data_IF_964556372934
#
_entry.id   IF_964556372934
#
_cell.length_a   1.000
_cell.length_b   1.000
_cell.length_c   1.000
_cell.angle_alpha   90.00
_cell.angle_beta   90.00
_cell.angle_gamma   90.00
#
_symmetry.space_group_name_H-M   'P 1'
#
loop_
_entity.id
_entity.type
_entity.pdbx_description
1 polymer ?
#
# COMPACT_ATOMS: atom_id res chain seq x y z
N UNK A 1 12.09 49.64 1.19
CA UNK A 1 11.64 50.82 2.37
C UNK A 1 11.80 49.44 3.55
N UNK A 2 13.63 49.43 3.92
CA UNK A 2 13.96 49.70 5.15
C UNK A 2 13.50 49.40 6.10
N UNK A 3 14.38 48.67 7.42
CA UNK A 3 15.32 49.33 7.64
C UNK A 3 15.87 48.43 8.60
N UNK A 4 17.15 48.12 8.92
CA UNK A 4 18.49 48.43 9.58
C UNK A 4 18.60 47.95 10.90
N UNK A 5 19.29 46.55 11.19
CA UNK A 5 20.88 47.31 11.68
C UNK A 5 20.90 47.82 12.95
N UNK A 6 21.16 46.74 14.27
CA UNK A 6 22.72 47.52 14.98
C UNK A 6 23.18 46.51 15.77
N UNK A 7 24.13 45.88 15.60
CA UNK A 7 25.68 46.63 16.20
C UNK A 7 26.04 47.39 17.34
N UNK A 8 26.32 46.56 18.30
CA UNK A 8 27.76 46.79 19.25
C UNK A 8 28.22 45.52 20.55
N UNK A 9 29.21 45.67 20.72
CA UNK A 9 30.37 45.72 20.90
C UNK A 9 30.54 46.32 21.98
N UNK A 10 30.93 45.61 23.12
CA UNK A 10 32.40 46.08 23.82
C UNK A 10 33.49 44.89 24.52
N UNK A 11 34.22 45.34 24.66
CA UNK A 11 35.34 44.29 25.35
C UNK A 11 35.82 45.09 26.26
N UNK A 12 36.37 44.46 27.60
CA UNK A 12 37.38 44.89 28.28
C UNK A 12 37.72 44.00 29.15
N UNK A 13 39.59 43.66 28.97
CA UNK A 13 40.24 42.71 29.56
C UNK A 13 40.41 44.19 31.32
N UNK A 14 41.59 42.73 31.88
CA UNK A 14 42.51 43.77 32.89
C UNK A 14 42.40 42.44 33.62
N UNK A 15 43.60 41.33 34.14
CA UNK A 15 44.70 41.50 34.03
C UNK A 15 45.05 41.38 35.63
N UNK A 16 46.10 40.29 36.35
CA UNK A 16 47.39 40.47 36.88
C UNK A 16 46.58 40.15 38.31
N UNK A 17 47.29 39.02 38.45
CA UNK A 17 47.96 38.50 40.49
C UNK A 17 48.79 37.22 40.45
N UNK A 18 49.77 37.62 40.39
CA UNK A 18 50.74 36.12 40.78
C UNK A 18 51.08 36.41 42.20
N UNK A 19 50.82 34.72 42.71
CA UNK A 19 50.69 34.59 44.28
C UNK A 19 51.53 33.43 44.49
N UNK A 20 53.00 33.69 44.32
CA UNK A 20 53.40 32.23 44.97
C UNK A 20 53.49 32.29 46.44
N UNK A 21 53.49 30.67 46.68
CA UNK A 21 53.14 30.13 48.16
C UNK A 21 53.62 28.57 47.84
N UNK A 22 54.39 28.18 49.03
CA UNK A 22 55.55 27.17 48.53
C UNK A 22 54.68 25.70 48.97
N UNK A 23 55.73 25.07 48.22
CA UNK A 23 55.59 23.28 47.87
C UNK A 23 55.70 22.78 49.22
N UNK A 24 54.71 22.39 49.89
CA UNK A 24 54.73 21.04 50.90
C UNK A 24 54.61 20.05 50.07
N UNK A 25 55.92 19.10 50.57
CA UNK A 25 56.71 17.52 50.10
C UNK A 25 55.35 16.65 50.53
N UNK A 26 55.02 16.20 48.92
CA UNK A 26 53.66 14.81 48.88
C UNK A 26 54.14 13.44 50.12
N UNK A 27 53.16 13.08 49.97
CA UNK A 27 53.43 11.78 51.15
C UNK A 27 53.63 10.48 49.63
N UNK A 28 54.40 9.83 50.37
CA UNK A 28 54.79 8.54 49.21
C UNK A 28 53.58 7.86 49.05
N UNK A 29 53.08 7.41 47.96
CA UNK A 29 52.20 6.57 47.45
C UNK A 29 52.42 4.83 48.46
N UNK A 30 51.85 4.66 48.50
CA UNK A 30 51.75 3.13 49.51
C UNK A 30 51.89 2.47 48.52
N UNK A 31 52.36 1.24 48.57
CA UNK A 31 51.93 0.52 47.76
C UNK A 31 50.95 -0.31 47.13
N UNK A 32 50.73 -0.48 45.70
CA UNK A 32 49.36 -0.70 45.26
C UNK A 32 49.20 -1.87 45.34
N UNK A 33 47.97 -2.87 46.27
CA UNK A 33 47.07 -3.82 46.46
C UNK A 33 47.72 -5.00 45.14
N UNK A 34 47.88 -6.29 45.28
CA UNK A 34 47.98 -7.08 44.30
C UNK A 34 47.01 -7.53 43.81
N UNK A 35 45.99 -7.26 42.44
CA UNK A 35 45.15 -7.57 41.86
C UNK A 35 44.68 -8.98 42.61
N UNK A 36 43.47 -9.22 42.79
CA UNK A 36 42.93 -10.86 43.11
C UNK A 36 43.27 -11.30 42.08
N UNK A 37 42.59 -12.51 42.23
CA UNK A 37 43.02 -13.98 40.81
C UNK A 37 41.04 -13.46 40.40
N UNK A 38 41.16 -13.67 39.04
CA UNK A 38 39.58 -13.14 38.64
C UNK A 38 39.16 -14.85 38.86
N UNK A 39 37.26 -14.60 39.61
CA UNK A 39 36.25 -15.37 39.53
C UNK A 39 36.30 -16.12 38.72
N UNK A 40 35.86 -17.40 38.85
CA UNK A 40 36.07 -19.05 37.76
C UNK A 40 34.56 -17.99 36.75
N UNK A 41 34.16 -18.50 35.48
CA UNK A 41 33.55 -18.25 34.92
C UNK A 41 32.34 -18.89 35.28
N UNK A 42 31.52 -17.92 35.50
CA UNK A 42 30.03 -18.53 35.58
C UNK A 42 29.81 -19.44 34.61
N UNK A 43 29.06 -20.50 34.83
CA UNK A 43 28.20 -21.17 33.91
C UNK A 43 27.36 -20.12 33.08
N UNK A 44 27.54 -20.46 31.51
CA UNK A 44 26.89 -19.46 30.84
C UNK A 44 25.60 -20.06 30.88
N UNK A 45 24.71 -19.56 30.94
CA UNK A 45 23.51 -20.01 31.01
C UNK A 45 22.88 -20.25 29.50
N UNK A 46 22.10 -20.94 29.44
CA UNK A 46 22.32 -21.72 27.45
C UNK A 46 21.47 -20.22 26.73
N UNK A 47 22.00 -19.76 25.87
CA UNK A 47 21.87 -18.72 25.17
C UNK A 47 20.35 -18.97 24.34
N UNK A 48 19.35 -18.06 24.23
CA UNK A 48 17.93 -18.24 23.93
C UNK A 48 17.71 -18.55 22.60
N UNK A 49 18.03 -19.73 22.14
CA UNK A 49 17.44 -20.11 21.03
C UNK A 49 16.78 -18.98 20.22
N UNK A 50 17.28 -18.50 19.08
CA UNK A 50 16.52 -17.77 18.00
C UNK A 50 15.09 -18.20 17.70
N UNK A 51 13.87 -17.21 17.53
CA UNK A 51 13.04 -17.66 17.45
C UNK A 51 13.24 -18.42 16.16
N UNK A 52 12.50 -19.86 15.80
CA UNK A 52 12.42 -20.41 14.82
C UNK A 52 11.22 -19.11 14.29
N UNK A 53 11.77 -19.11 12.58
CA UNK A 53 10.76 -18.17 11.91
C UNK A 53 9.11 -18.72 12.10
N UNK A 54 8.43 -17.89 12.28
CA UNK A 54 7.01 -17.52 12.72
C UNK A 54 6.61 -18.50 11.06
N UNK A 55 5.75 -19.32 10.67
CA UNK A 55 5.30 -19.48 9.63
C UNK A 55 4.81 -18.29 8.66
N UNK A 56 5.47 -18.10 7.34
CA UNK A 56 5.35 -16.55 6.61
C UNK A 56 4.14 -16.67 6.49
N UNK A 57 2.92 -15.66 6.71
CA UNK A 57 1.59 -15.40 6.52
C UNK A 57 1.40 -15.45 4.95
N UNK A 58 -0.10 -15.94 4.13
CA UNK A 58 0.21 -16.34 2.93
C UNK A 58 0.08 -14.80 2.21
N UNK A 59 1.03 -14.54 1.40
CA UNK A 59 1.05 -13.66 0.30
C UNK A 59 -0.37 -12.58 0.18
N UNK A 60 -0.85 -11.47 0.60
CA UNK A 60 -2.14 -11.29 -0.37
C UNK A 60 -2.23 -11.21 -1.90
N UNK A 61 -3.09 -11.27 -2.63
CA UNK A 61 -2.81 -11.44 -3.99
C UNK A 61 -4.13 -10.49 -4.18
N UNK A 62 -3.41 -9.13 -4.51
CA UNK A 62 -4.92 -8.53 -5.35
C UNK A 62 -4.31 -7.71 -6.45
N UNK A 63 -5.13 -8.34 -7.78
CA UNK A 63 -5.19 -8.24 -9.33
C UNK A 63 -6.07 -7.60 -9.82
N UNK A 64 -6.12 -6.12 -10.32
CA UNK A 64 -6.66 -5.26 -11.33
C UNK A 64 -6.98 -5.96 -12.42
N UNK A 65 -7.78 -6.44 -13.03
CA UNK A 65 -7.86 -6.59 -14.92
C UNK A 65 -8.74 -5.16 -15.10
N UNK A 66 -8.81 -4.46 -16.09
CA UNK A 66 -9.53 -3.84 -16.93
C UNK A 66 -9.57 -4.61 -18.26
N UNK A 67 -11.13 -4.31 -18.64
CA UNK A 67 -11.82 -4.42 -20.03
C UNK A 67 -12.57 -3.24 -20.66
N UNK A 68 -12.46 -3.34 -21.69
CA UNK A 68 -13.01 -2.35 -22.69
C UNK A 68 -13.97 -2.78 -22.66
N UNK A 69 -15.49 -1.53 -22.38
CA UNK A 69 -17.14 -2.34 -22.60
C UNK A 69 -17.29 -2.71 -23.85
N UNK A 70 -16.72 -2.49 -25.15
CA UNK A 70 -17.24 -3.34 -26.49
C UNK A 70 -16.60 -4.25 -26.26
N UNK A 71 -15.61 -5.33 -25.47
CA UNK A 71 -15.09 -5.97 -25.53
C UNK A 71 -15.80 -7.35 -24.72
N UNK A 72 -16.57 -6.73 -23.58
CA UNK A 72 -17.36 -7.09 -22.51
C UNK A 72 -19.47 -7.26 -23.30
N UNK A 73 -19.67 -5.92 -23.80
CA UNK A 73 -21.18 -5.88 -24.33
C UNK A 73 -21.47 -5.40 -25.03
N UNK A 74 -22.22 -5.16 -26.10
CA UNK A 74 -22.53 -4.58 -27.23
C UNK A 74 -23.01 -2.71 -26.76
N UNK A 75 -23.07 -2.36 -28.15
CA UNK A 75 -22.94 -0.78 -27.54
C UNK A 75 -24.52 -0.84 -26.91
N UNK A 76 -24.42 0.11 -25.69
CA UNK A 76 -25.61 0.23 -24.74
C UNK A 76 -26.17 -1.15 -24.60
N UNK A 77 -25.69 -2.18 -24.39
CA UNK A 77 -26.65 -3.15 -23.54
C UNK A 77 -25.42 -3.47 -22.50
N UNK A 78 -26.34 -4.58 -21.53
CA UNK A 78 -25.34 -5.34 -20.26
C UNK A 78 -25.14 -6.60 -20.69
N UNK A 79 -26.17 -7.18 -21.48
CA UNK A 79 -25.58 -8.88 -21.70
C UNK A 79 -24.37 -8.93 -21.99
N UNK A 80 -23.61 -9.58 -21.36
CA UNK A 80 -22.47 -10.07 -21.84
C UNK A 80 -22.10 -10.92 -23.39
N UNK A 81 -21.02 -10.39 -23.70
CA UNK A 81 -20.98 -11.08 -25.02
C UNK A 81 -19.95 -12.30 -25.06
N UNK A 82 -20.31 -13.35 -25.82
CA UNK A 82 -19.39 -14.83 -25.80
C UNK A 82 -17.95 -14.41 -25.49
N UNK A 83 -17.43 -13.18 -26.23
CA UNK A 83 -16.49 -13.27 -26.09
C UNK A 83 -15.41 -12.31 -24.33
N UNK A 84 -16.85 -11.73 -24.12
CA UNK A 84 -16.63 -11.00 -22.61
C UNK A 84 -16.76 -12.05 -21.92
N UNK A 85 -17.62 -13.27 -21.88
CA UNK A 85 -17.99 -14.53 -21.42
C UNK A 85 -16.15 -15.29 -20.76
N UNK A 86 -15.48 -15.34 -22.20
CA UNK A 86 -14.54 -15.92 -22.11
C UNK A 86 -13.35 -15.54 -21.60
N UNK A 87 -12.93 -14.05 -21.30
CA UNK A 87 -12.68 -13.56 -20.89
C UNK A 87 -13.07 -13.51 -18.83
N UNK A 88 -14.08 -13.68 -19.38
CA UNK A 88 -14.98 -13.61 -17.26
C UNK A 88 -14.26 -14.89 -16.63
N UNK A 89 -14.22 -15.84 -17.85
CA UNK A 89 -13.70 -17.58 -17.65
C UNK A 89 -12.43 -17.80 -16.70
N UNK A 90 -11.71 -16.97 -17.86
CA UNK A 90 -10.12 -16.86 -17.05
C UNK A 90 -10.18 -16.71 -15.80
N UNK A 91 -10.91 -14.93 -15.69
CA UNK A 91 -10.76 -14.60 -14.26
C UNK A 91 -11.47 -15.62 -13.37
N UNK A 92 -12.37 -16.42 -13.89
CA UNK A 92 -13.19 -17.26 -12.71
C UNK A 92 -11.92 -18.83 -12.58
N UNK A 93 -11.33 -19.10 -13.58
CA UNK A 93 -10.11 -20.24 -13.26
C UNK A 93 -8.88 -19.56 -12.66
N UNK A 94 -8.54 -18.58 -12.55
CA UNK A 94 -7.68 -17.83 -11.61
C UNK A 94 -8.28 -17.71 -10.66
N UNK A 95 -9.05 -17.39 -9.88
CA UNK A 95 -9.97 -17.57 -8.33
C UNK A 95 -9.86 -19.17 -8.17
N UNK A 96 -9.74 -20.09 -8.81
CA UNK A 96 -9.52 -21.18 -8.27
C UNK A 96 -8.30 -21.52 -7.66
N UNK A 97 -7.41 -20.75 -8.24
CA UNK A 97 -6.10 -20.75 -7.73
C UNK A 97 -5.21 -20.48 -5.79
N UNK A 98 -6.59 -19.52 -5.74
CA UNK A 98 -5.92 -18.76 -4.59
C UNK A 98 -7.46 -18.45 -3.61
N UNK A 99 -7.26 -18.25 -2.61
CA UNK A 99 -8.22 -18.25 -0.83
C UNK A 99 -9.04 -17.00 -1.41
N UNK A 100 -9.93 -16.93 -2.41
CA UNK A 100 -10.72 -15.50 -2.49
C UNK A 100 -11.29 -14.93 -1.49
N UNK A 101 -11.03 -13.97 -1.43
CA UNK A 101 -11.84 -12.95 -0.21
C UNK A 101 -12.94 -11.88 -1.13
N UNK A 102 -12.29 -11.05 -1.92
CA UNK A 102 -13.44 -10.41 -2.59
C UNK A 102 -13.47 -10.73 -4.08
N UNK A 103 -13.99 -10.16 -4.50
CA UNK A 103 -14.22 -10.00 -6.49
C UNK A 103 -15.08 -8.26 -6.09
N UNK A 104 -14.40 -7.04 -6.87
CA UNK A 104 -15.38 -6.07 -7.01
C UNK A 104 -15.61 -5.78 -8.76
N UNK A 105 -16.90 -5.88 -9.38
CA UNK A 105 -16.51 -5.32 -10.30
C UNK A 105 -17.10 -4.31 -10.83
N UNK A 106 -16.18 -3.19 -11.11
CA UNK A 106 -16.43 -1.78 -11.25
C UNK A 106 -16.73 -1.52 -13.12
N UNK A 107 -18.38 -0.92 -13.15
CA UNK A 107 -18.45 -0.40 -14.49
C UNK A 107 -17.98 1.48 -14.47
N UNK A 108 -17.84 1.70 -15.27
CA UNK A 108 -17.74 2.97 -16.46
C UNK A 108 -18.21 3.42 -17.49
N UNK A 109 -18.78 4.54 -17.67
CA UNK A 109 -19.45 5.11 -18.69
C UNK A 109 -18.39 6.10 -19.56
N UNK A 110 -18.73 6.57 -20.54
CA UNK A 110 -18.42 8.27 -20.64
C UNK A 110 -18.88 9.45 -20.92
N UNK A 111 -18.92 10.54 -21.46
CA UNK A 111 -19.69 11.78 -20.94
C UNK A 111 -20.88 11.61 -21.89
N UNK A 112 -20.67 10.29 -22.94
CA UNK A 112 -22.28 10.38 -23.54
C UNK A 112 -23.41 9.96 -23.05
N UNK A 113 -24.51 10.72 -23.10
CA UNK A 113 -25.89 10.61 -22.50
C UNK A 113 -26.32 11.32 -20.96
N UNK A 114 -27.20 11.40 -20.20
CA UNK A 114 -27.18 12.17 -19.02
C UNK A 114 -26.46 11.00 -17.86
N UNK A 115 -25.87 12.11 -16.99
CA UNK A 115 -25.42 11.06 -15.72
C UNK A 115 -26.01 10.05 -15.04
N UNK A 116 -27.31 9.91 -15.13
CA UNK A 116 -28.31 8.98 -14.52
C UNK A 116 -28.47 8.23 -15.25
N UNK A 117 -28.18 8.04 -16.59
CA UNK A 117 -28.24 7.18 -17.73
C UNK A 117 -26.73 6.41 -17.50
N UNK A 118 -25.94 7.19 -17.72
CA UNK A 118 -24.58 6.24 -17.68
C UNK A 118 -24.16 5.79 -16.26
N UNK A 119 -24.63 6.30 -15.39
CA UNK A 119 -24.87 5.60 -13.79
C UNK A 119 -25.45 4.31 -13.78
N UNK A 120 -26.97 4.47 -14.21
CA UNK A 120 -27.28 2.81 -13.96
C UNK A 120 -27.14 2.08 -15.40
N UNK A 121 -26.39 2.31 -17.02
CA UNK A 121 -25.56 1.62 -17.31
C UNK A 121 -24.44 0.64 -16.67
N UNK A 122 -23.98 1.96 -16.34
CA UNK A 122 -22.85 1.24 -15.41
C UNK A 122 -22.76 0.33 -14.12
N UNK A 123 -23.65 0.39 -13.69
CA UNK A 123 -24.13 -0.80 -12.88
C UNK A 123 -25.09 -1.82 -12.85
N UNK A 124 -26.13 -1.50 -14.19
CA UNK A 124 -26.30 -3.00 -14.77
C UNK A 124 -25.41 -3.97 -15.28
N UNK A 125 -23.83 -3.27 -16.24
CA UNK A 125 -22.84 -3.84 -16.73
C UNK A 125 -22.03 -4.89 -15.72
N UNK A 126 -22.15 -3.99 -14.22
CA UNK A 126 -21.40 -4.33 -12.73
C UNK A 126 -22.04 -5.61 -12.56
N UNK A 127 -23.20 -5.37 -12.21
CA UNK A 127 -24.47 -6.92 -11.86
C UNK A 127 -24.23 -7.60 -13.17
N UNK A 128 -24.59 -7.43 -14.34
CA UNK A 128 -24.03 -9.13 -14.91
C UNK A 128 -23.04 -9.20 -14.85
N UNK A 129 -21.64 -8.79 -14.93
CA UNK A 129 -20.48 -9.71 -14.52
C UNK A 129 -20.52 -10.19 -13.18
N UNK A 130 -21.50 -9.39 -12.02
CA UNK A 130 -21.55 -10.42 -10.77
C UNK A 130 -22.55 -11.64 -11.20
N UNK A 131 -23.48 -11.72 -12.17
CA UNK A 131 -24.20 -12.76 -11.85
C UNK A 131 -23.55 -13.67 -12.93
N UNK A 132 -22.70 -13.51 -13.60
CA UNK A 132 -22.04 -14.35 -14.58
C UNK A 132 -20.86 -15.00 -13.47
N UNK A 133 -19.99 -14.26 -13.14
CA UNK A 133 -18.72 -14.74 -12.17
C UNK A 133 -19.83 -16.05 -11.17
N UNK A 134 -20.93 -15.70 -10.58
CA UNK A 134 -21.56 -16.41 -9.65
C UNK A 134 -21.86 -17.66 -10.47
N UNK A 135 -22.60 -17.54 -11.61
CA UNK A 135 -22.61 -18.79 -11.96
C UNK A 135 -21.49 -19.62 -12.45
N UNK A 136 -20.62 -19.07 -12.68
CA UNK A 136 -18.91 -19.98 -12.76
C UNK A 136 -18.59 -20.69 -11.56
N UNK A 137 -19.46 -19.88 -10.11
CA UNK A 137 -18.85 -21.01 -9.09
C UNK A 137 -18.73 -19.92 -7.98
N UNK A 138 -18.53 -18.42 -8.26
CA UNK A 138 -17.86 -17.83 -7.15
C UNK A 138 -18.59 -17.21 -6.35
N UNK A 139 -19.11 -17.50 -4.72
CA UNK A 139 -20.10 -17.42 -3.68
C UNK A 139 -20.03 -15.58 -4.18
N UNK A 140 -22.29 -15.55 -4.39
CA UNK A 140 -22.22 -14.29 -4.39
C UNK A 140 -22.21 -13.22 -3.36
N UNK A 141 -21.97 -14.07 -2.13
CA UNK A 141 -21.25 -13.16 -1.08
C UNK A 141 -19.81 -12.01 -1.20
N UNK A 142 -19.07 -12.66 -1.89
CA UNK A 142 -17.70 -12.39 -2.11
C UNK A 142 -17.75 -11.17 -3.49
N UNK A 143 -18.93 -11.16 -3.71
CA UNK A 143 -18.97 -10.49 -5.93
C UNK A 143 -19.82 -8.96 -5.22
N UNK A 144 -19.28 -8.20 -5.13
CA UNK A 144 -19.78 -6.86 -5.03
C UNK A 144 -19.73 -5.67 -6.51
N UNK A 145 -20.61 -5.36 -6.34
CA UNK A 145 -20.73 -4.19 -7.66
C UNK A 145 -20.49 -2.95 -7.21
N UNK A 146 -20.12 -2.11 -8.28
CA UNK A 146 -20.36 -0.42 -8.31
C UNK A 146 -19.78 -0.12 -9.57
N UNK A 147 -21.26 1.55 -9.85
CA UNK A 147 -20.96 1.94 -10.87
C UNK A 147 -20.78 3.48 -10.87
N UNK A 148 -19.89 3.33 -11.65
CA UNK A 148 -19.20 5.30 -11.46
C UNK A 148 -19.53 6.15 -12.69
N UNK A 149 -20.59 5.06 -13.62
CA UNK A 149 -21.05 6.28 -14.85
C UNK A 149 -20.05 7.21 -15.70
N UNK A 150 -19.84 8.02 -15.69
CA UNK A 150 -18.86 8.83 -16.21
C UNK A 150 -17.51 9.54 -15.36
N UNK A 151 -18.02 9.68 -13.81
CA UNK A 151 -17.35 10.09 -12.84
C UNK A 151 -15.90 10.18 -12.45
N UNK A 152 -15.56 9.13 -13.09
CA UNK A 152 -14.12 8.30 -12.77
C UNK A 152 -13.25 8.39 -14.28
N UNK A 153 -13.55 9.54 -15.10
CA UNK A 153 -12.42 9.27 -16.93
C UNK A 153 -11.30 8.65 -16.45
N UNK A 154 -10.78 8.10 -17.41
CA UNK A 154 -9.22 7.80 -17.22
C UNK A 154 -8.37 8.15 -18.50
N UNK A 155 -9.06 8.82 -19.74
CA UNK A 155 -8.76 9.43 -20.72
C UNK A 155 -9.52 10.76 -20.84
N UNK A 156 -9.40 11.82 -21.66
CA UNK A 156 -10.26 12.66 -22.36
C UNK A 156 -11.66 12.24 -22.99
N UNK A 157 -12.67 12.64 -22.64
CA UNK A 157 -13.98 12.21 -22.95
C UNK A 157 -14.48 13.34 -24.60
N UNK A 158 -13.37 14.05 -24.81
CA UNK A 158 -13.64 15.02 -25.91
C UNK A 158 -13.35 14.21 -26.97
N UNK A 159 -12.67 13.37 -27.56
CA UNK A 159 -11.96 12.37 -28.64
C UNK A 159 -12.59 11.26 -28.53
N UNK A 160 -13.24 10.02 -29.23
CA UNK A 160 -13.78 8.77 -30.07
C UNK A 160 -12.93 8.13 -28.91
N UNK A 161 -11.47 8.09 -29.10
CA UNK A 161 -10.68 6.96 -28.23
C UNK A 161 -10.90 7.35 -27.20
N UNK A 162 -10.61 8.70 -26.48
CA UNK A 162 -10.75 8.52 -25.09
C UNK A 162 -11.98 8.46 -24.73
N UNK A 163 -12.94 8.58 -25.31
CA UNK A 163 -14.21 8.24 -24.75
C UNK A 163 -14.51 6.18 -24.79
N UNK A 164 -13.64 5.80 -25.68
CA UNK A 164 -13.70 4.70 -26.44
C UNK A 164 -12.69 3.93 -24.73
N UNK A 165 -11.72 4.78 -24.10
CA UNK A 165 -10.99 4.23 -22.91
C UNK A 165 -12.01 4.40 -21.72
N UNK A 166 -12.61 5.17 -21.40
CA UNK A 166 -13.66 5.14 -20.52
C UNK A 166 -14.98 4.57 -20.71
N UNK A 167 -15.16 4.29 -21.27
CA UNK A 167 -15.99 2.63 -21.70
C UNK A 167 -15.61 1.68 -21.10
N UNK A 168 -15.10 1.06 -19.68
CA UNK A 168 -14.98 0.05 -19.48
C UNK A 168 -15.23 -0.72 -18.07
N UNK A 169 -15.20 -1.73 -17.88
CA UNK A 169 -15.33 -2.54 -16.86
C UNK A 169 -13.78 -2.80 -15.96
N UNK A 170 -13.60 -2.25 -14.71
CA UNK A 170 -12.47 -3.37 -14.03
C UNK A 170 -13.12 -4.07 -13.16
N UNK A 171 -12.24 -5.10 -12.98
CA UNK A 171 -12.79 -6.16 -12.00
C UNK A 171 -11.35 -6.55 -11.16
N UNK A 172 -11.72 -6.39 -9.92
CA UNK A 172 -10.83 -6.34 -8.62
C UNK A 172 -10.63 -7.59 -7.96
N UNK A 173 -9.84 -8.73 -7.99
CA UNK A 173 -9.84 -10.13 -7.41
C UNK A 173 -8.85 -9.81 -6.09
N UNK A 174 -9.37 -9.50 -4.93
CA UNK A 174 -8.20 -10.08 -3.61
C UNK A 174 -8.80 -11.57 -2.85
N UNK A 175 -7.24 -12.12 -2.39
CA UNK A 175 -6.84 -12.65 -1.79
C UNK A 175 -5.73 -13.17 -1.12
N UNK A 176 -5.73 -14.55 -1.00
CA UNK A 176 -4.37 -15.19 -0.18
C UNK A 176 -3.88 -16.59 -1.29
N UNK A 177 -2.72 -16.42 -1.59
CA UNK A 177 -2.21 -18.01 -2.61
C UNK A 177 -2.84 -19.13 -1.58
N UNK A 178 -3.13 -19.80 -2.16
CA UNK A 178 -3.04 -20.97 -1.42
C UNK A 178 -1.58 -21.58 -1.54
N UNK A 179 -1.01 -21.69 -0.39
CA UNK A 179 0.06 -23.09 -0.21
C UNK A 179 -0.02 -24.43 -0.38
#
# INVERSE_FOLDING_TARGET
MTNRLWMLLVALAIAAGCATEPEKPAPQPAPAPVPAPPPPPKPRAPEPEKPKPAPEKPKPVAEKVTFAADVLFDFDKAVIKPEGKSKLDDISNKTKGVNLEVVIAIGHADSVGSDAYNQRLSVRRAESVKAYLVSKGIEANRVYTEGKGEKQPVASNKTAEGRAKNRRTEIEVIGTRRN
#
